data_IF_440503096082
#
_entry.id   IF_440503096082
#
_cell.length_a   1.000
_cell.length_b   1.000
_cell.length_c   1.000
_cell.angle_alpha   90.00
_cell.angle_beta   90.00
_cell.angle_gamma   90.00
#
_symmetry.space_group_name_H-M   'P 1'
#
loop_
_entity.id
_entity.type
_entity.pdbx_description
1 polymer ?
#
# COMPACT_ATOMS: atom_id res chain seq x y z
N UNK A 1 -0.44 9.70 13.83
CA UNK A 1 -0.42 10.12 12.41
C UNK A 1 -1.76 10.11 12.16
N UNK A 2 -2.14 10.76 11.10
CA UNK A 2 -3.43 10.51 10.71
C UNK A 2 -3.41 10.76 8.80
N UNK A 3 -3.85 9.49 8.49
CA UNK A 3 -3.94 9.43 7.34
C UNK A 3 -5.27 8.69 6.59
N UNK A 4 -5.21 8.68 4.80
CA UNK A 4 -6.30 7.84 4.10
C UNK A 4 -5.70 6.87 3.84
N UNK A 5 -6.16 5.59 3.33
CA UNK A 5 -5.50 4.79 2.41
C UNK A 5 -6.75 4.76 0.96
N UNK A 6 -6.22 5.19 -0.14
CA UNK A 6 -6.63 5.33 -1.02
C UNK A 6 -7.16 4.25 -1.75
N UNK A 7 -7.13 2.86 -1.33
CA UNK A 7 -7.64 1.43 -1.67
C UNK A 7 -7.33 0.78 -0.84
N UNK A 8 -8.29 -0.06 -0.48
CA UNK A 8 -7.99 -1.34 0.30
C UNK A 8 -8.67 -2.16 -0.34
N UNK A 9 -8.34 -3.70 -0.36
CA UNK A 9 -9.15 -4.76 -0.95
C UNK A 9 -8.95 -5.78 0.46
N UNK A 10 -9.56 -6.54 0.72
CA UNK A 10 -9.85 -7.50 1.70
C UNK A 10 -10.10 -8.79 0.62
N UNK A 11 -9.35 -10.01 0.91
CA UNK A 11 -9.85 -10.90 0.79
C UNK A 11 -9.72 -11.97 1.42
N UNK A 12 -10.31 -13.48 1.40
CA UNK A 12 -10.77 -14.03 2.67
C UNK A 12 -9.54 -14.57 3.53
N UNK A 13 -8.22 -14.46 3.20
CA UNK A 13 -6.73 -14.80 3.51
C UNK A 13 -5.48 -13.87 3.66
N UNK A 14 -6.08 -12.30 3.26
CA UNK A 14 -5.27 -11.17 2.93
C UNK A 14 -5.87 -9.82 2.82
N UNK A 15 -5.09 -8.99 3.41
CA UNK A 15 -5.57 -7.75 2.35
C UNK A 15 -3.85 -7.02 1.94
N UNK A 16 -4.88 -6.33 0.84
CA UNK A 16 -4.01 -5.80 -0.29
C UNK A 16 -4.31 -4.05 -0.15
N UNK A 17 -3.02 -3.73 0.19
CA UNK A 17 -3.03 -1.81 0.11
C UNK A 17 -2.68 -1.40 -0.86
N UNK A 18 -3.30 -0.46 -1.71
CA UNK A 18 -2.75 0.07 -3.41
C UNK A 18 -2.57 1.63 -2.53
N UNK A 19 -1.59 2.37 -2.69
CA UNK A 19 -1.28 3.74 -3.11
C UNK A 19 -1.42 4.16 -4.19
N UNK A 20 -1.86 5.16 -4.76
CA UNK A 20 -1.95 5.72 -6.10
C UNK A 20 -0.97 6.64 -6.07
N UNK A 21 0.09 7.09 -7.40
CA UNK A 21 0.42 7.95 -7.54
C UNK A 21 0.41 8.54 -8.72
N UNK A 22 0.56 10.14 -8.99
CA UNK A 22 0.48 10.19 -10.36
C UNK A 22 1.81 11.16 -10.94
N UNK A 23 2.88 11.06 -10.15
CA UNK A 23 4.31 11.11 -10.61
C UNK A 23 5.18 10.70 -11.29
N UNK A 24 6.13 11.29 -12.40
CA UNK A 24 6.62 10.38 -13.20
C UNK A 24 7.90 9.78 -12.38
N UNK A 25 8.56 9.85 -11.29
CA UNK A 25 9.41 9.66 -10.58
C UNK A 25 9.26 8.76 -9.54
N UNK A 26 9.80 7.66 -9.73
CA UNK A 26 9.94 6.40 -8.39
C UNK A 26 10.54 6.71 -7.42
N UNK A 27 9.46 7.74 -6.35
CA UNK A 27 10.40 7.54 -4.99
C UNK A 27 10.33 6.99 -4.04
N UNK A 28 10.44 5.71 -4.32
CA UNK A 28 10.47 4.21 -3.60
C UNK A 28 10.29 4.54 -1.94
N UNK A 29 11.62 5.35 -1.48
CA UNK A 29 12.01 5.78 0.01
C UNK A 29 11.13 6.75 0.57
N UNK A 30 10.48 7.42 -0.08
CA UNK A 30 9.70 8.55 0.32
C UNK A 30 7.87 7.92 0.83
N UNK A 31 7.50 6.78 0.22
CA UNK A 31 6.38 6.10 0.73
C UNK A 31 6.51 5.31 1.47
N UNK A 32 7.37 4.51 2.13
CA UNK A 32 7.93 3.31 2.96
C UNK A 32 7.07 3.62 4.14
N UNK A 33 7.96 4.52 5.17
CA UNK A 33 7.21 4.92 6.13
C UNK A 33 5.63 4.63 6.52
N UNK A 34 4.66 5.80 5.90
CA UNK A 34 3.24 4.99 5.85
C UNK A 34 3.04 4.08 5.34
N UNK A 35 3.31 3.51 4.59
CA UNK A 35 2.73 2.13 3.76
C UNK A 35 3.04 1.21 4.60
N UNK A 36 4.10 1.14 5.74
CA UNK A 36 4.59 0.23 6.86
C UNK A 36 3.19 0.49 7.95
N UNK A 37 3.18 1.44 8.18
CA UNK A 37 2.27 2.01 9.30
C UNK A 37 0.81 1.71 8.56
N UNK A 38 0.22 1.57 7.59
CA UNK A 38 -1.07 1.45 7.09
C UNK A 38 -1.30 -0.50 6.60
N UNK A 39 0.11 -1.25 6.84
CA UNK A 39 0.13 -2.85 7.21
C UNK A 39 0.22 -2.57 8.11
N UNK A 40 0.53 -2.66 9.78
CA UNK A 40 0.53 -2.59 10.79
C UNK A 40 -0.83 -2.38 11.13
N UNK A 41 -1.27 -1.04 10.98
CA UNK A 41 -2.92 -1.07 11.38
C UNK A 41 -3.74 -1.87 10.96
N UNK A 42 -3.75 -2.24 9.67
CA UNK A 42 -4.71 -3.41 8.96
C UNK A 42 -4.35 -4.79 9.72
N UNK A 43 -2.80 -5.29 10.06
CA UNK A 43 -2.78 -6.55 10.42
C UNK A 43 -3.43 -6.87 11.70
N UNK A 44 -3.39 -5.73 12.33
CA UNK A 44 -4.22 -5.14 13.97
C UNK A 44 -5.71 -5.77 13.61
N UNK A 45 -6.14 -5.02 12.73
CA UNK A 45 -7.37 -4.62 12.47
C UNK A 45 -8.29 -6.08 12.30
N UNK A 46 -7.89 -6.71 11.07
CA UNK A 46 -8.47 -7.86 10.34
C UNK A 46 -7.44 -8.97 10.86
N UNK A 47 -6.92 -8.71 11.31
CA UNK A 47 -6.12 -10.35 11.82
C UNK A 47 -5.28 -11.05 10.73
N UNK A 48 -5.34 -10.64 9.44
CA UNK A 48 -4.99 -11.10 8.19
C UNK A 48 -3.26 -10.71 7.69
N UNK A 49 -2.78 -11.13 6.85
CA UNK A 49 -1.50 -11.20 6.21
C UNK A 49 -1.71 -9.70 5.63
N UNK A 50 -1.07 -8.82 5.41
CA UNK A 50 -1.16 -7.41 4.64
C UNK A 50 0.02 -7.30 3.97
N UNK A 51 -0.18 -6.67 2.70
CA UNK A 51 0.95 -6.21 1.84
C UNK A 51 0.70 -5.35 1.12
N UNK A 52 1.48 -4.16 1.10
CA UNK A 52 1.17 -3.14 0.03
C UNK A 52 1.81 -2.82 -1.10
N UNK A 53 1.21 -1.98 -2.17
CA UNK A 53 2.04 -1.54 -3.21
C UNK A 53 1.88 -0.12 -3.66
N UNK A 54 2.91 0.85 -4.28
CA UNK A 54 2.65 1.85 -4.88
C UNK A 54 2.35 1.21 -6.30
N UNK A 55 0.95 2.07 -6.53
CA UNK A 55 1.24 2.18 -8.52
C UNK A 55 1.11 3.88 -8.81
N UNK A 56 2.55 4.16 -9.64
CA UNK A 56 2.08 4.90 -10.35
C UNK A 56 1.17 5.06 -11.95
N UNK A 57 -0.25 5.79 -11.86
CA UNK A 57 -0.98 5.82 -12.82
C UNK A 57 -0.43 6.04 -14.33
N UNK A 58 0.39 6.69 -14.39
CA UNK A 58 1.30 7.06 -15.53
C UNK A 58 2.05 5.59 -16.28
N UNK A 59 2.12 4.41 -15.65
CA UNK A 59 3.24 3.38 -16.17
C UNK A 59 2.22 2.00 -14.94
N UNK A 60 1.27 1.50 -15.05
CA UNK A 60 0.41 0.61 -14.12
C UNK A 60 1.53 -0.68 -14.04
N UNK A 61 2.48 -0.64 -14.85
CA UNK A 61 3.00 -2.15 -15.28
C UNK A 61 4.10 -2.13 -14.30
N UNK A 62 4.77 -1.29 -13.28
CA UNK A 62 5.72 -1.46 -12.07
C UNK A 62 4.99 -1.28 -11.22
N UNK A 63 4.49 -1.94 -11.00
CA UNK A 63 3.78 -2.38 -9.16
C UNK A 63 4.82 -3.27 -8.14
N UNK A 64 5.47 -2.56 -7.46
CA UNK A 64 6.27 -3.21 -6.12
C UNK A 64 5.54 -3.95 -5.26
N UNK A 65 5.37 -5.22 -4.76
CA UNK A 65 4.33 -5.36 -3.33
C UNK A 65 5.68 -5.65 -2.09
N UNK A 66 5.76 -5.15 -1.25
CA UNK A 66 6.02 -5.29 0.28
C UNK A 66 5.12 -5.96 1.22
N UNK A 67 5.45 -6.71 1.77
CA UNK A 67 4.91 -7.26 3.11
C UNK A 67 5.66 -6.43 4.37
#
# INVERSE_FOLDING_TARGET
>A
VNGVIDLLVRYSDEIKIVDFKTDAYLFKDLHQGQLRLYREAMERLYHLPTSSAVVYLRDCSQSEWVS
#
